data_IF_638771234570
#
_entry.id   IF_638771234570
#
_cell.length_a   1.000
_cell.length_b   1.000
_cell.length_c   1.000
_cell.angle_alpha   90.00
_cell.angle_beta   90.00
_cell.angle_gamma   90.00
#
_symmetry.space_group_name_H-M   'P 1'
#
loop_
_entity.id
_entity.type
_entity.pdbx_description
1 polymer ?
#
# COMPACT_ATOMS: atom_id res chain seq x y z
N UNK A 1 -2.91 -34.44 10.62
CA UNK A 1 -2.57 -33.11 10.30
C UNK A 1 -3.18 -32.03 10.37
N UNK A 2 -3.35 -30.80 11.01
CA UNK A 2 -4.15 -29.75 10.99
C UNK A 2 -4.13 -29.22 9.87
N UNK A 3 -5.19 -28.71 9.12
CA UNK A 3 -4.94 -27.52 8.02
C UNK A 3 -4.66 -26.29 8.30
N UNK A 4 -3.38 -26.00 8.26
CA UNK A 4 -2.68 -24.61 8.25
C UNK A 4 -3.25 -23.97 7.15
N UNK A 5 -3.51 -22.60 7.37
CA UNK A 5 -4.00 -21.61 6.61
C UNK A 5 -2.74 -21.69 5.49
N UNK A 6 -3.39 -21.65 3.96
CA UNK A 6 -2.60 -21.52 3.01
C UNK A 6 -2.58 -20.03 3.03
N UNK A 7 -1.54 -19.23 3.71
CA UNK A 7 -1.49 -17.66 3.45
C UNK A 7 -0.73 -17.14 2.15
N UNK A 8 -1.66 -17.72 1.25
CA UNK A 8 -0.95 -17.07 -0.28
C UNK A 8 -1.27 -15.61 -0.32
N UNK A 9 -2.67 -14.82 -0.09
CA UNK A 9 -2.85 -13.65 -0.62
C UNK A 9 -2.79 -12.74 0.83
N UNK A 10 -2.60 -11.61 0.85
CA UNK A 10 -2.75 -10.98 1.56
C UNK A 10 -3.40 -10.73 2.63
N UNK A 11 -4.86 -10.79 1.92
CA UNK A 11 -5.86 -10.89 2.83
C UNK A 11 -6.25 -11.97 3.56
N UNK A 12 -5.46 -13.07 3.31
CA UNK A 12 -5.65 -13.89 4.43
C UNK A 12 -4.88 -14.17 5.67
N UNK A 13 -4.06 -13.29 5.60
CA UNK A 13 -3.42 -12.60 6.72
C UNK A 13 -4.25 -11.80 7.86
N UNK A 14 -4.98 -10.80 7.08
CA UNK A 14 -5.79 -10.00 7.95
C UNK A 14 -7.20 -10.37 8.14
N UNK A 15 -7.34 -10.24 9.84
CA UNK A 15 -8.54 -10.73 10.22
C UNK A 15 -9.83 -10.20 9.41
N UNK A 16 -9.50 -8.84 8.95
CA UNK A 16 -11.45 -8.31 8.34
C UNK A 16 -10.58 -7.63 6.80
N UNK A 17 -11.23 -7.85 5.89
CA UNK A 17 -11.38 -7.13 4.76
C UNK A 17 -11.21 -5.26 5.22
N UNK A 18 -10.76 -4.71 4.41
CA UNK A 18 -10.82 -3.25 4.17
C UNK A 18 -12.08 -2.65 4.24
N UNK A 19 -12.41 -1.76 4.91
CA UNK A 19 -13.98 -1.32 5.00
C UNK A 19 -13.92 -0.38 3.58
N UNK A 20 -15.50 -0.61 2.99
CA UNK A 20 -15.45 0.50 1.67
C UNK A 20 -16.12 1.78 2.15
N UNK A 21 -15.57 2.18 3.20
CA UNK A 21 -16.34 3.20 3.88
C UNK A 21 -15.09 4.53 3.72
N UNK A 22 -15.61 5.55 3.24
CA UNK A 22 -14.86 7.41 2.76
C UNK A 22 -13.91 7.37 4.21
N UNK A 23 -12.31 7.26 3.83
CA UNK A 23 -11.36 7.15 5.05
C UNK A 23 -11.02 8.74 4.32
N UNK A 24 -10.67 9.52 5.81
CA UNK A 24 -10.33 11.04 5.77
C UNK A 24 -8.68 10.68 6.02
N UNK A 25 -7.85 11.41 4.72
CA UNK A 25 -6.76 11.48 4.38
C UNK A 25 -6.21 12.64 4.79
N UNK A 26 -5.38 13.11 6.04
CA UNK A 26 -5.04 14.86 5.94
C UNK A 26 -3.17 14.08 6.03
N UNK A 27 -3.30 15.23 4.68
CA UNK A 27 -1.61 15.45 4.11
C UNK A 27 -0.75 16.87 4.24
N UNK A 28 0.04 16.56 5.03
CA UNK A 28 0.53 18.42 5.54
C UNK A 28 1.89 18.61 4.71
N UNK A 29 2.49 19.82 4.63
CA UNK A 29 3.32 20.40 3.69
C UNK A 29 4.81 20.14 4.31
N UNK A 30 4.62 19.03 4.78
CA UNK A 30 6.10 18.46 5.51
C UNK A 30 6.08 16.86 4.92
N UNK A 31 4.77 17.17 4.13
CA UNK A 31 4.65 15.15 3.73
C UNK A 31 5.72 15.30 2.15
N UNK A 32 6.18 14.26 2.06
CA UNK A 32 6.58 14.06 0.81
C UNK A 32 5.65 14.54 -0.43
N UNK A 33 6.47 14.97 -1.39
CA UNK A 33 5.45 15.48 -2.78
C UNK A 33 5.11 14.08 -3.47
N UNK A 34 6.33 13.41 -3.62
CA UNK A 34 6.06 11.97 -4.28
C UNK A 34 6.38 11.18 -3.43
N UNK A 35 5.77 9.80 -3.84
CA UNK A 35 6.02 8.07 -2.86
C UNK A 35 7.72 7.57 -3.36
N UNK A 36 8.21 8.43 -4.01
CA UNK A 36 9.61 7.77 -4.26
C UNK A 36 10.82 8.55 -3.51
N UNK A 37 10.34 9.83 -2.91
CA UNK A 37 11.11 10.59 -1.93
C UNK A 37 12.21 10.10 -0.75
N UNK A 38 11.06 9.49 0.13
CA UNK A 38 11.20 8.89 1.03
C UNK A 38 10.89 7.60 1.41
N UNK A 39 10.25 6.71 0.37
CA UNK A 39 9.62 5.40 0.71
C UNK A 39 11.12 4.26 0.42
N UNK A 40 11.19 3.65 1.49
CA UNK A 40 12.00 2.47 1.25
C UNK A 40 11.78 1.68 0.36
N UNK A 41 10.69 1.30 -0.25
CA UNK A 41 10.08 0.61 -1.15
C UNK A 41 10.51 1.23 -2.50
N UNK A 42 11.11 2.69 -3.12
CA UNK A 42 11.37 3.14 -3.98
C UNK A 42 13.04 3.21 -3.72
N UNK A 43 13.63 3.54 -3.16
CA UNK A 43 15.09 3.35 -2.55
C UNK A 43 15.99 2.91 -3.81
N UNK A 44 16.80 3.37 -4.06
CA UNK A 44 17.85 2.53 -4.98
C UNK A 44 17.36 2.25 -6.48
N UNK A 45 15.85 2.56 -6.46
CA UNK A 45 15.14 2.33 -7.75
C UNK A 45 15.29 3.98 -8.90
N UNK A 46 16.11 3.47 -10.05
CA UNK A 46 16.06 4.35 -10.56
C UNK A 46 14.06 4.53 -11.52
N UNK A 47 13.81 3.64 -11.83
CA UNK A 47 11.99 3.48 -12.33
C UNK A 47 11.42 2.94 -11.07
N UNK A 48 10.15 3.17 -11.04
CA UNK A 48 8.96 3.01 -10.58
C UNK A 48 8.09 2.91 -10.92
N UNK A 49 7.24 1.94 -11.07
CA UNK A 49 5.89 1.76 -11.98
C UNK A 49 4.62 2.65 -11.81
N UNK A 50 3.90 3.19 -12.49
CA UNK A 50 3.01 3.83 -12.33
C UNK A 50 1.63 2.79 -11.16
N UNK A 51 1.65 1.61 -11.45
CA UNK A 51 0.98 0.79 -10.09
C UNK A 51 1.39 0.52 -8.94
N UNK A 52 2.84 1.14 -8.59
CA UNK A 52 3.45 1.00 -7.77
C UNK A 52 2.83 2.89 -6.83
N UNK A 53 2.96 4.08 -7.50
CA UNK A 53 2.25 5.17 -7.32
C UNK A 53 1.11 5.12 -7.23
N UNK A 54 0.19 4.59 -7.65
CA UNK A 54 -1.01 4.20 -7.67
C UNK A 54 -1.92 3.51 -6.07
N UNK A 55 -0.85 2.66 -6.11
CA UNK A 55 -1.23 1.83 -4.58
C UNK A 55 -0.72 2.66 -3.39
N UNK A 56 0.29 3.49 -3.66
CA UNK A 56 0.83 4.58 -2.48
C UNK A 56 -0.23 5.47 -2.33
N UNK A 57 -0.69 5.88 -3.18
CA UNK A 57 -1.59 6.98 -3.27
C UNK A 57 -3.22 6.92 -2.95
N UNK A 58 -3.00 5.56 -2.86
CA UNK A 58 -4.52 5.24 -2.28
C UNK A 58 -5.28 5.71 -3.64
N UNK A 59 -5.20 5.77 -4.89
CA UNK A 59 -5.70 5.49 -6.01
C UNK A 59 -6.48 4.18 -6.44
N UNK A 60 -7.67 3.82 -6.18
CA UNK A 60 -8.50 2.15 -6.99
C UNK A 60 -8.17 2.30 -8.43
N UNK A 61 -7.31 1.18 -8.70
CA UNK A 61 -6.90 0.92 -10.15
C UNK A 61 -8.27 -0.16 -10.90
#
# INVERSE_FOLDING_TARGET
MKNLPNFKQLADRLINEPSDEPMLVIKTNLDPKHVTEENSYAQGKKNVSKTFEAFFKGEVT
#
